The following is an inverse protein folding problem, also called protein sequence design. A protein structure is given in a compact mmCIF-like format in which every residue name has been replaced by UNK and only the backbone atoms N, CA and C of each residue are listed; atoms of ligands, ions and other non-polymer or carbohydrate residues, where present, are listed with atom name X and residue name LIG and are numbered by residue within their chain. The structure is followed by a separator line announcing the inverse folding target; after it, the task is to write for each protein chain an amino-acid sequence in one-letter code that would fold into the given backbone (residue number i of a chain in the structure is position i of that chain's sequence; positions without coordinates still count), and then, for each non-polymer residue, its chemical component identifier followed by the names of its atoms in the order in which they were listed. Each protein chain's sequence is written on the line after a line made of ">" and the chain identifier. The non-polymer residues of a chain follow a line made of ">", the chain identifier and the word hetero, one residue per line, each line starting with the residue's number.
data_IF_604069924918
#
_entry.id   IF_604069924918
#
_cell.length_a   1.000
_cell.length_b   1.000
_cell.length_c   1.000
_cell.angle_alpha   90.00
_cell.angle_beta   90.00
_cell.angle_gamma   90.00
#
_symmetry.space_group_name_H-M   'P 1'
#
loop_
_entity.id
_entity.type
_entity.pdbx_description
1 polymer ?
#
# COMPACT_ATOMS: atom_id res chain seq x y z
N UNK A 1 -15.77 9.39 -0.45
CA UNK A 1 -14.92 10.08 -1.71
C UNK A 1 -14.41 11.13 -1.00
N UNK A 2 -13.04 11.79 -1.57
CA UNK A 2 -12.04 12.57 -0.70
C UNK A 2 -11.38 13.06 -1.97
N UNK A 3 -11.85 15.30 -1.18
CA UNK A 3 -11.75 15.83 -1.94
C UNK A 3 -10.47 16.33 -1.36
N UNK A 4 -9.63 16.40 -2.53
CA UNK A 4 -8.04 16.90 -2.47
C UNK A 4 -8.39 18.86 -2.75
N UNK A 5 -7.83 19.07 -2.04
CA UNK A 5 -7.47 21.04 -2.07
C UNK A 5 -7.75 21.58 -3.32
N UNK A 6 -6.74 20.68 -4.42
CA UNK A 6 -7.14 21.04 -5.90
C UNK A 6 -8.21 20.88 -6.85
N UNK A 7 -9.02 20.57 -6.06
CA UNK A 7 -10.81 20.29 -6.78
C UNK A 7 -10.79 19.50 -7.96
N UNK A 8 -9.67 18.06 -7.40
CA UNK A 8 -9.51 16.82 -8.11
C UNK A 8 -9.88 15.96 -7.34
N UNK A 9 -10.98 14.98 -7.61
CA UNK A 9 -11.06 13.70 -7.12
C UNK A 9 -10.17 12.56 -7.40
N UNK A 10 -9.14 12.48 -6.45
CA UNK A 10 -8.38 11.08 -6.02
C UNK A 10 -8.87 10.32 -5.78
N UNK A 11 -9.61 9.54 -6.23
CA UNK A 11 -10.55 8.15 -5.26
C UNK A 11 -8.94 7.30 -4.56
N UNK A 12 -8.73 7.30 -3.35
CA UNK A 12 -7.59 6.18 -2.92
C UNK A 12 -8.25 5.32 -3.23
N UNK A 13 -8.82 4.40 -3.94
CA UNK A 13 -9.84 3.44 -4.51
C UNK A 13 -8.63 3.05 -5.88
N UNK A 14 -8.72 3.87 -6.48
CA UNK A 14 -7.89 3.41 -7.46
C UNK A 14 -6.20 3.36 -7.41
N UNK A 15 -5.84 4.11 -6.37
CA UNK A 15 -4.27 3.74 -6.18
C UNK A 15 -3.85 2.71 -5.78
N UNK A 16 -5.07 2.12 -4.31
CA UNK A 16 -5.33 0.83 -3.98
C UNK A 16 -5.71 -0.62 -5.05
N UNK A 17 -5.98 -0.39 -6.16
CA UNK A 17 -6.44 -1.81 -7.11
C UNK A 17 -5.42 -1.33 -7.72
N UNK A 18 -4.46 -0.65 -8.04
CA UNK A 18 -3.36 -0.86 -8.56
C UNK A 18 -2.26 -1.30 -7.70
N UNK A 19 -2.11 -1.35 -6.85
CA UNK A 19 -1.67 -1.63 -6.03
C UNK A 19 -1.67 -3.21 -5.48
N UNK A 20 -3.01 -3.66 -5.58
CA UNK A 20 -3.66 -4.77 -5.22
C UNK A 20 -3.19 -5.88 -6.16
N UNK A 21 -2.68 -5.06 -7.54
CA UNK A 21 -1.71 -6.10 -8.85
C UNK A 21 -1.15 -6.72 -8.26
N UNK A 22 0.16 -6.47 -7.12
CA UNK A 22 1.12 -6.66 -7.04
C UNK A 22 1.14 -8.05 -6.44
N UNK A 23 1.49 -9.12 -6.40
CA UNK A 23 1.71 -10.51 -5.87
C UNK A 23 1.88 -10.59 -4.29
N UNK A 24 2.86 -9.73 -4.07
CA UNK A 24 3.29 -9.32 -2.84
C UNK A 24 2.61 -8.54 -1.49
N UNK A 25 1.41 -7.84 -2.65
CA UNK A 25 0.48 -7.04 -1.45
C UNK A 25 -0.51 -7.68 -1.55
N UNK A 26 -1.03 -8.35 -0.09
CA UNK A 26 -2.20 -9.03 0.23
C UNK A 26 -3.39 -8.16 0.08
N UNK A 27 -3.48 -6.70 1.03
CA UNK A 27 -4.17 -5.63 1.67
C UNK A 27 -3.45 -4.59 1.08
N UNK A 28 -4.07 -3.31 1.04
CA UNK A 28 -3.85 -1.83 1.08
C UNK A 28 -4.52 -1.25 1.44
N UNK A 29 -4.12 -0.04 2.00
CA UNK A 29 -5.12 0.99 2.66
C UNK A 29 -4.43 1.98 2.10
N UNK A 30 -5.07 3.11 1.82
CA UNK A 30 -4.23 4.66 0.58
C UNK A 30 -4.93 5.46 2.22
N UNK A 31 -4.18 6.17 2.92
CA UNK A 31 -4.47 7.46 3.59
C UNK A 31 -3.98 8.71 3.09
N UNK A 32 -4.73 9.84 3.34
CA UNK A 32 -4.23 11.35 2.88
C UNK A 32 -5.54 12.25 2.64
N UNK A 33 -5.96 12.58 3.46
CA UNK A 33 -6.98 13.17 4.13
C UNK A 33 -6.41 14.56 4.22
N UNK A 34 -6.10 15.44 3.57
CA UNK A 34 -5.67 17.29 3.61
C UNK A 34 -4.08 16.92 4.01
N UNK A 35 -3.73 16.07 3.63
CA UNK A 35 -2.00 16.03 3.44
C UNK A 35 -1.73 16.49 1.77
N UNK A 36 -0.20 17.12 1.65
CA UNK A 36 0.14 17.10 0.76
C UNK A 36 0.59 15.85 -0.45
N UNK A 37 0.49 14.72 0.24
CA UNK A 37 0.98 13.13 -0.38
C UNK A 37 0.21 11.77 0.46
N UNK A 38 0.02 11.01 -0.60
CA UNK A 38 -0.66 9.80 -0.19
C UNK A 38 1.02 9.13 0.99
N UNK A 39 0.27 8.41 1.83
CA UNK A 39 0.60 7.12 2.92
C UNK A 39 -0.33 5.82 1.77
N UNK A 40 0.54 4.80 2.36
CA UNK A 40 -0.05 3.53 2.53
C UNK A 40 0.24 2.62 3.32
N UNK A 41 -0.91 2.12 4.00
CA UNK A 41 -0.78 1.16 5.04
C UNK A 41 -0.37 -0.34 4.14
N UNK A 42 0.51 -1.28 4.38
CA UNK A 42 0.99 -2.33 3.28
C UNK A 42 0.38 -3.57 3.87
N UNK A 43 0.08 -4.63 4.00
CA UNK A 43 -0.37 -5.77 4.37
C UNK A 43 0.34 -7.21 3.11
N UNK A 44 1.44 -7.65 4.03
CA UNK A 44 2.28 -8.33 2.92
C UNK A 44 1.72 -9.67 2.63
N UNK A 45 1.67 -10.19 1.40
CA UNK A 45 1.35 -11.53 1.02
C UNK A 45 2.33 -12.66 1.58
N UNK A 46 1.71 -13.34 3.07
CA UNK A 46 2.32 -14.33 3.62
C UNK A 46 3.37 -15.19 2.34
N UNK A 47 2.07 -15.76 1.85
CA UNK A 47 2.87 -16.63 0.45
C UNK A 47 3.35 -16.65 -0.60
N UNK A 48 4.15 -15.25 -0.56
CA UNK A 48 4.69 -14.25 -1.38
C UNK A 48 6.17 -13.49 -0.62
N UNK A 49 5.96 -14.11 0.16
CA UNK A 49 7.61 -13.49 1.24
C UNK A 49 8.28 -14.51 1.90
N UNK A 50 9.28 -14.21 1.14
CA UNK A 50 10.51 -14.60 1.63
C UNK A 50 10.81 -14.84 3.46
N UNK A 51 11.57 -15.59 3.52
CA UNK A 51 11.47 -15.71 5.36
C UNK A 51 12.15 -14.93 5.95
N UNK A 52 13.03 -13.72 5.04
CA UNK A 52 13.85 -12.96 5.44
C UNK A 52 12.77 -11.35 5.32
N UNK A 53 12.87 -10.79 6.05
CA UNK A 53 12.18 -9.54 6.83
C UNK A 53 12.48 -8.68 5.60
N UNK A 54 14.06 -8.30 5.45
CA UNK A 54 14.84 -7.16 4.61
C UNK A 54 14.71 -7.42 3.09
N UNK A 55 14.22 -8.61 2.93
CA UNK A 55 14.04 -8.97 0.86
C UNK A 55 12.47 -8.31 1.03
N UNK A 56 11.67 -8.76 2.12
CA UNK A 56 10.19 -8.41 2.09
C UNK A 56 10.31 -6.85 1.67
N UNK A 57 10.61 -5.96 2.77
CA UNK A 57 10.48 -4.47 2.43
C UNK A 57 11.44 -4.17 1.05
N UNK A 58 12.42 -4.88 0.93
CA UNK A 58 12.86 -4.30 -0.76
C UNK A 58 11.94 -4.76 -2.06
N UNK A 59 11.45 -6.26 -1.84
CA UNK A 59 10.20 -6.48 -2.75
C UNK A 59 8.76 -5.48 -2.52
N UNK A 60 8.66 -4.84 -1.65
CA UNK A 60 7.37 -3.80 -1.80
C UNK A 60 7.86 -2.87 -1.88
N UNK A 61 9.06 -2.18 -1.55
CA UNK A 61 9.48 -0.74 -1.83
C UNK A 61 9.56 -1.07 -3.54
N UNK A 62 9.88 -2.17 -4.10
CA UNK A 62 9.75 -2.36 -5.65
C UNK A 62 8.48 -2.28 -5.99
N UNK A 63 7.51 -3.27 -5.65
CA UNK A 63 6.21 -3.01 -6.04
C UNK A 63 5.42 -1.89 -5.81
N UNK A 64 5.95 -0.98 -5.39
CA UNK A 64 5.77 0.46 -4.69
C UNK A 64 6.07 1.73 -5.79
N UNK A 65 7.38 1.22 -6.38
CA UNK A 65 7.95 2.31 -7.21
C UNK A 65 7.30 1.83 -8.64
N UNK A 66 7.43 0.62 -9.01
CA UNK A 66 6.94 -0.20 -10.48
C UNK A 66 5.12 0.79 -10.69
N UNK A 67 4.47 0.79 -9.30
CA UNK A 67 2.79 1.75 -9.26
C UNK A 67 3.31 3.06 -9.63
N UNK A 68 4.15 3.43 -8.56
CA UNK A 68 4.19 5.05 -8.51
C UNK A 68 4.52 5.77 -10.00
N UNK A 69 5.18 4.72 -10.51
CA UNK A 69 5.51 4.97 -12.50
C UNK A 69 4.33 5.09 -12.79
N UNK A 70 3.28 4.76 -12.77
CA UNK A 70 1.97 4.82 -13.29
C UNK A 70 1.30 5.37 -12.97
N UNK A 71 1.68 5.88 -11.51
CA UNK A 71 0.57 7.15 -11.14
C UNK A 71 1.21 8.36 -11.24
N UNK A 72 0.00 9.51 -11.30
CA UNK A 72 0.62 11.04 -11.80
C UNK A 72 1.09 11.45 -10.53
N UNK A 73 2.28 12.76 -10.68
CA UNK A 73 3.19 12.75 -9.30
C UNK A 73 2.14 12.85 -7.96
N UNK A 74 0.88 13.97 -8.34
CA UNK A 74 0.20 13.85 -6.94
C UNK A 74 -0.38 12.63 -6.31
N UNK A 75 -0.53 11.80 -7.18
CA UNK A 75 -1.20 10.28 -6.26
C UNK A 75 0.05 9.36 -5.97
N UNK A 76 1.17 9.38 -6.32
CA UNK A 76 2.34 8.59 -5.86
C UNK A 76 2.45 8.41 -4.48
N UNK A 77 2.53 7.55 -3.59
CA UNK A 77 3.02 6.92 -2.29
C UNK A 77 4.06 7.20 -1.83
N UNK A 78 4.15 8.10 -1.09
CA UNK A 78 5.61 8.83 -0.50
C UNK A 78 6.04 7.96 0.73
N UNK A 79 4.98 7.67 0.93
CA UNK A 79 4.72 7.25 2.73
C UNK A 79 4.18 5.95 2.45
N UNK A 80 4.96 4.50 3.27
CA UNK A 80 4.06 3.48 3.22
C UNK A 80 5.06 2.62 4.84
N UNK A 81 4.17 2.00 5.53
CA UNK A 81 3.98 0.94 6.30
C UNK A 81 3.56 -0.16 6.13
N UNK A 82 4.50 -1.20 6.73
CA UNK A 82 4.59 -2.42 6.89
C UNK A 82 3.69 -3.20 7.29
N UNK A 83 2.35 -3.19 7.29
CA UNK A 83 1.63 -4.34 8.57
C UNK A 83 1.50 -5.78 8.64
N UNK A 84 1.49 -6.25 10.08
CA UNK A 84 1.39 -7.71 10.40
C UNK A 84 0.24 -8.41 9.68
N UNK A 85 0.35 -9.33 9.36
CA UNK A 85 -1.17 -9.56 8.92
C UNK A 85 -1.53 -10.18 10.21
N UNK A 86 -2.42 -9.86 11.00
CA UNK A 86 -2.64 -10.46 12.20
C UNK A 86 -3.98 -11.32 11.83
N UNK A 87 -3.11 -13.07 12.08
CA UNK A 87 -4.11 -14.43 11.96
C UNK A 87 -4.59 -14.10 13.63
N UNK A 88 -5.86 -13.69 13.60
CA UNK A 88 -6.84 -13.74 14.35
C UNK A 88 -7.47 -14.93 14.79
N UNK A 89 -6.39 -15.94 14.95
CA UNK A 89 -6.59 -17.80 15.89
C UNK A 89 -5.50 -18.06 16.26
N UNK A 90 -5.18 -17.12 17.02
CA UNK A 90 -4.54 -18.08 18.06
C UNK A 90 -5.66 -17.71 19.26
N UNK A 91 -6.98 -18.47 19.60
CA UNK A 91 -7.61 -18.85 20.39
C UNK A 91 -7.20 -20.28 20.90
N UNK A 92 -6.52 -20.12 21.90
CA UNK A 92 -5.87 -20.88 22.88
C UNK A 92 -6.73 -22.13 23.25
N UNK A 93 -6.49 -23.41 22.56
CA UNK A 93 -7.20 -24.50 23.57
C UNK A 93 -6.22 -25.34 24.36
#
# INVERSE_FOLDING_TARGET
>A
MLISSFGRNISPEWVEAQLSTQPIIYQVAVLGDGEPHLSAVIVANPNATSADNSDLQSAIKQALNIVNQTLPDYARIKQWHLASYLSALTMDY
#
